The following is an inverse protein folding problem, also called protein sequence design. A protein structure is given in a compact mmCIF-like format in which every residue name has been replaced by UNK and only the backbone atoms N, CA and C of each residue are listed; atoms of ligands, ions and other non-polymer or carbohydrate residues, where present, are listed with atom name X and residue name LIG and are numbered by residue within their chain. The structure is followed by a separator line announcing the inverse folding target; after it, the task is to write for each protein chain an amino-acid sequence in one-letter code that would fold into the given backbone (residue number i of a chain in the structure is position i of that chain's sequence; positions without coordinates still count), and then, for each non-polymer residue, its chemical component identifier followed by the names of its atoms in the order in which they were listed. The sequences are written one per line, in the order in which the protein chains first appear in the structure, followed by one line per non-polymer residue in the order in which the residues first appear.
data_IF_683294244273
#
_entry.id   IF_683294244273
#
_cell.length_a   1.000
_cell.length_b   1.000
_cell.length_c   1.000
_cell.angle_alpha   90.00
_cell.angle_beta   90.00
_cell.angle_gamma   90.00
#
_symmetry.space_group_name_H-M   'P 1'
#
loop_
_entity.id
_entity.type
_entity.pdbx_description
1 polymer ?
#
# COMPACT_ATOMS: atom_id res chain seq x y z
N UNK A 1 1.15 -9.38 -9.24
CA UNK A 1 -0.39 -9.74 -9.06
C UNK A 1 -1.06 -11.00 -9.74
N UNK A 2 -0.92 -10.38 -11.27
CA UNK A 2 -1.62 -11.84 -11.95
C UNK A 2 -0.72 -13.03 -12.05
N UNK A 3 -0.23 -13.25 -12.05
CA UNK A 3 1.25 -14.25 -11.70
C UNK A 3 0.95 -14.89 -11.13
N UNK A 4 0.87 -14.12 -9.69
CA UNK A 4 0.50 -14.97 -8.38
C UNK A 4 -0.63 -15.34 -8.10
N UNK A 5 -1.78 -14.72 -8.69
CA UNK A 5 -3.24 -15.11 -8.95
C UNK A 5 -2.99 -16.30 -9.41
N UNK A 6 -2.50 -16.67 -10.98
CA UNK A 6 -2.72 -17.75 -11.81
C UNK A 6 -1.68 -19.07 -11.12
N UNK A 7 -0.51 -18.56 -10.48
CA UNK A 7 -0.31 -19.73 -9.94
C UNK A 7 -0.49 -20.52 -8.53
N UNK A 8 -1.94 -19.92 -7.86
CA UNK A 8 -2.89 -19.88 -7.19
C UNK A 8 -4.19 -20.66 -7.16
N UNK A 9 -4.13 -21.11 -8.82
CA UNK A 9 -4.96 -21.83 -9.33
C UNK A 9 -6.10 -20.69 -9.77
N UNK A 10 -5.74 -19.43 -9.84
CA UNK A 10 -7.03 -18.76 -9.54
C UNK A 10 -7.76 -18.16 -8.25
N UNK A 11 -7.03 -18.52 -7.20
CA UNK A 11 -7.56 -17.98 -5.95
C UNK A 11 -7.21 -17.05 -5.45
N UNK A 12 -7.86 -15.99 -5.51
CA UNK A 12 -7.38 -14.70 -4.91
C UNK A 12 -7.96 -14.55 -3.17
N UNK A 13 -8.21 -15.74 -2.53
CA UNK A 13 -8.49 -15.43 -1.06
C UNK A 13 -7.32 -15.61 -0.20
N UNK A 14 -6.44 -15.14 -0.38
CA UNK A 14 -4.82 -14.33 0.52
C UNK A 14 -5.37 -12.83 0.82
N UNK A 15 -5.06 -11.94 1.97
CA UNK A 15 -5.12 -10.94 2.60
C UNK A 15 -3.74 -10.06 1.55
N UNK A 16 -3.95 -8.81 0.91
CA UNK A 16 -3.37 -8.55 0.52
C UNK A 16 -3.02 -6.86 1.02
N UNK A 17 -2.01 -6.43 1.49
CA UNK A 17 -1.60 -5.12 1.59
C UNK A 17 -1.22 -4.77 0.66
N UNK A 18 -1.55 -3.07 -0.10
CA UNK A 18 -1.56 -2.52 -1.05
C UNK A 18 -1.23 -1.05 -0.66
N UNK A 19 0.22 -0.91 -1.05
CA UNK A 19 0.85 0.56 -1.22
C UNK A 19 0.99 1.39 -2.04
N UNK A 20 -0.18 2.42 -1.97
CA UNK A 20 -0.40 3.79 -3.24
C UNK A 20 0.82 4.33 -3.31
N UNK A 21 1.03 4.82 -4.69
CA UNK A 21 1.74 5.70 -5.09
C UNK A 21 1.77 6.51 -6.37
N UNK A 22 0.07 6.54 -5.76
CA UNK A 22 -0.55 8.15 -6.70
C UNK A 22 -1.08 7.70 -7.49
N UNK A 23 -1.21 8.81 -9.12
CA UNK A 23 -1.48 8.20 -9.84
C UNK A 23 -0.87 9.40 -11.13
N UNK A 24 -0.66 8.70 -12.50
CA UNK A 24 0.73 9.84 -13.11
C UNK A 24 -0.05 10.72 -13.45
N UNK A 25 0.69 11.97 -13.52
CA UNK A 25 0.25 13.09 -13.83
C UNK A 25 -0.41 13.13 -15.26
N UNK A 26 -1.24 14.10 -15.13
CA UNK A 26 -1.53 14.78 -16.69
C UNK A 26 -1.76 13.34 -17.62
N UNK A 27 -0.95 13.67 -19.02
CA UNK A 27 -0.89 12.02 -19.77
C UNK A 27 0.25 11.63 -19.67
N UNK A 28 1.09 11.69 -18.51
CA UNK A 28 2.17 10.84 -18.13
C UNK A 28 1.33 8.94 -18.73
N UNK A 29 2.51 8.70 -19.48
CA UNK A 29 2.28 6.90 -19.19
C UNK A 29 2.36 6.23 -18.25
N UNK A 30 1.35 5.31 -17.50
CA UNK A 30 1.60 4.56 -16.32
C UNK A 30 2.88 3.81 -16.35
N UNK A 31 3.21 3.28 -16.93
CA UNK A 31 4.55 2.59 -17.27
C UNK A 31 5.82 3.20 -17.02
N UNK A 32 5.83 4.53 -17.30
CA UNK A 32 6.99 5.29 -17.20
C UNK A 32 6.80 5.67 -15.81
N UNK A 33 5.51 6.34 -15.11
CA UNK A 33 5.58 5.91 -13.65
C UNK A 33 5.73 5.66 -12.77
N UNK A 34 5.40 4.21 -12.75
CA UNK A 34 5.78 3.14 -12.27
C UNK A 34 7.35 2.97 -12.03
N UNK A 35 8.09 3.12 -13.16
CA UNK A 35 9.53 2.96 -13.36
C UNK A 35 10.60 4.17 -12.95
N UNK A 36 10.10 5.38 -12.62
CA UNK A 36 10.66 6.11 -12.31
C UNK A 36 11.42 5.84 -10.78
N UNK A 37 12.37 7.04 -10.44
CA UNK A 37 12.30 6.93 -8.61
C UNK A 37 11.44 7.80 -8.42
N UNK A 38 11.25 7.77 -6.91
CA UNK A 38 10.61 8.59 -6.24
C UNK A 38 10.95 10.16 -6.37
N UNK A 39 10.57 10.85 -6.10
CA UNK A 39 11.19 12.34 -5.71
C UNK A 39 11.33 12.24 -4.22
N UNK A 40 11.97 13.39 -3.54
CA UNK A 40 12.08 13.18 -2.45
C UNK A 40 10.86 13.48 -1.46
N UNK A 41 9.58 14.30 -1.78
CA UNK A 41 8.46 14.03 -1.23
C UNK A 41 8.26 13.00 -0.74
N UNK A 42 7.64 12.55 -2.08
CA UNK A 42 7.34 10.84 -2.46
C UNK A 42 8.59 10.22 -1.20
N UNK A 43 9.42 10.05 -1.47
CA UNK A 43 10.27 9.21 -0.38
C UNK A 43 9.94 9.68 1.22
N UNK A 44 9.63 11.02 1.56
CA UNK A 44 8.88 11.10 2.92
C UNK A 44 7.80 10.30 3.32
N UNK A 45 6.87 10.43 2.13
CA UNK A 45 5.23 10.34 2.26
C UNK A 45 5.98 8.60 2.62
N UNK A 46 6.04 8.07 1.59
CA UNK A 46 6.78 6.24 1.34
C UNK A 46 7.55 6.12 2.94
N UNK A 47 8.00 6.91 3.70
CA UNK A 47 8.34 5.99 4.79
C UNK A 47 7.55 6.23 6.15
N UNK A 48 6.56 7.24 6.16
CA UNK A 48 5.47 7.19 6.51
C UNK A 48 4.40 5.97 6.49
N UNK A 49 4.28 5.76 5.50
CA UNK A 49 4.02 4.32 4.80
C UNK A 49 3.97 3.34 5.27
N UNK A 50 5.74 3.22 4.80
CA UNK A 50 5.93 2.06 5.55
C UNK A 50 5.93 1.62 7.00
N UNK A 51 6.25 2.79 8.15
CA UNK A 51 6.45 2.19 9.56
C UNK A 51 4.23 2.23 9.77
N UNK A 52 3.54 2.93 8.93
CA UNK A 52 2.28 2.23 8.96
C UNK A 52 2.01 0.80 8.80
N UNK A 53 2.57 0.34 7.20
CA UNK A 53 2.47 -0.74 6.98
C UNK A 53 3.33 -2.31 7.47
N UNK A 54 4.02 -1.41 8.45
CA UNK A 54 4.86 -2.23 9.49
C UNK A 54 3.83 -3.06 10.61
N UNK A 55 3.34 -2.20 11.25
CA UNK A 55 2.47 -2.20 12.22
C UNK A 55 1.24 -2.64 11.51
N UNK A 56 0.83 -2.54 10.27
CA UNK A 56 -0.55 -3.37 10.00
C UNK A 56 -0.43 -4.80 9.51
N UNK A 57 0.90 -5.19 9.42
CA UNK A 57 1.49 -6.43 9.51
C UNK A 57 1.96 -7.45 10.34
N UNK A 58 2.12 -6.42 11.92
CA UNK A 58 2.15 -6.96 12.82
C UNK A 58 0.82 -7.46 13.42
N UNK A 59 -0.69 -6.44 13.55
CA UNK A 59 -1.92 -6.89 14.39
C UNK A 59 -2.17 -7.78 13.34
N UNK A 60 -1.72 -7.78 11.69
CA UNK A 60 -2.83 -9.17 11.04
C UNK A 60 -1.62 -10.45 11.41
N UNK A 61 -0.88 -10.48 12.06
CA UNK A 61 -0.55 -12.01 12.75
C UNK A 61 -0.60 -12.43 14.11
N UNK A 62 -0.71 -10.90 14.73
CA UNK A 62 -0.51 -11.40 16.28
C UNK A 62 -2.45 -10.90 16.88
N UNK A 63 -2.81 -10.00 16.01
CA UNK A 63 -4.58 -9.55 16.23
C UNK A 63 -5.62 -10.14 15.43
N UNK A 64 -5.83 -10.27 13.85
CA UNK A 64 -5.79 -11.06 12.92
C UNK A 64 -6.60 -10.43 11.73
N UNK A 65 -6.79 -10.75 10.65
CA UNK A 65 -7.12 -9.78 9.40
C UNK A 65 -7.83 -8.15 9.51
N UNK A 66 -9.51 -8.95 10.24
CA UNK A 66 -10.45 -7.56 10.23
C UNK A 66 -9.94 -6.39 11.24
N UNK A 67 -8.94 -6.35 12.03
CA UNK A 67 -8.17 -5.66 13.04
C UNK A 67 -7.41 -4.70 12.06
N UNK A 68 -6.44 -5.79 11.24
CA UNK A 68 -5.73 -4.85 10.73
C UNK A 68 -6.15 -4.16 9.37
N UNK A 69 -7.49 -5.11 8.84
CA UNK A 69 -8.04 -4.49 7.56
C UNK A 69 -8.92 -2.56 7.83
N UNK A 70 -9.00 -2.91 9.07
CA UNK A 70 -9.65 -1.92 9.62
C UNK A 70 -8.88 -0.69 10.15
N UNK A 71 -7.43 -1.25 10.38
CA UNK A 71 -6.46 -0.33 10.73
C UNK A 71 -6.09 0.62 9.52
N UNK A 72 -5.71 -0.10 7.81
CA UNK A 72 -5.07 1.01 7.17
C UNK A 72 -6.51 1.38 6.45
N UNK A 73 -7.41 0.92 6.62
CA UNK A 73 -8.34 1.63 5.43
C UNK A 73 -9.38 2.52 6.42
N UNK A 74 -9.25 2.44 7.45
CA UNK A 74 -9.75 3.81 8.32
C UNK A 74 -9.50 5.17 8.24
N UNK A 75 -10.28 6.00 8.12
CA UNK A 75 -9.49 7.68 7.09
C UNK A 75 -9.10 7.69 8.53
N UNK A 76 -7.65 7.45 9.02
CA UNK A 76 -7.36 8.29 10.21
C UNK A 76 -7.68 10.11 9.20
N UNK A 77 -7.73 10.76 9.83
CA UNK A 77 -7.71 12.35 9.33
C UNK A 77 -6.18 12.60 9.39
N UNK A 78 -5.66 13.00 7.99
CA UNK A 78 -3.98 13.68 8.00
C UNK A 78 -4.27 14.87 9.21
N UNK A 79 -3.99 14.34 10.26
CA UNK A 79 -4.11 15.26 11.94
C UNK A 79 -2.64 14.74 12.13
N UNK A 80 -1.46 15.08 11.68
CA UNK A 80 -0.24 15.29 12.10
C UNK A 80 1.01 15.42 11.14
N UNK A 81 0.39 16.64 10.15
CA UNK A 81 2.30 17.23 9.52
C UNK A 81 1.33 18.57 9.16
N UNK A 82 1.18 19.51 10.89
CA UNK A 82 1.02 20.71 10.29
C UNK A 82 2.42 21.39 11.02
#
# INVERSE_FOLDING_TARGET
MRSVIDHFKGSRDFPRLRIGIGRPPGKMDPVNFVMRPFSKQEHEELEFTFQHSLEAVRILLLEGFNKSATFVNSTKAMEQIS
#
